data_IF_292281636652
#
_entry.id   IF_292281636652
#
_cell.length_a   1.000
_cell.length_b   1.000
_cell.length_c   1.000
_cell.angle_alpha   90.00
_cell.angle_beta   90.00
_cell.angle_gamma   90.00
#
_symmetry.space_group_name_H-M   'P 1'
#
loop_
_entity.id
_entity.type
_entity.pdbx_description
1 polymer ?
#
# COMPACT_ATOMS: atom_id res chain seq x y z
N UNK A 1 -16.74 -2.34 10.09
CA UNK A 1 -15.71 -1.53 9.36
C UNK A 1 -15.06 -2.36 8.24
N UNK A 2 -15.02 -1.85 6.99
CA UNK A 2 -14.35 -2.52 5.85
C UNK A 2 -12.87 -2.13 5.78
N UNK A 3 -12.01 -2.81 6.55
CA UNK A 3 -10.57 -2.46 6.65
C UNK A 3 -9.81 -2.88 5.39
N UNK A 4 -8.75 -2.14 5.08
CA UNK A 4 -7.95 -2.31 3.85
C UNK A 4 -6.58 -2.87 4.18
N UNK A 5 -6.00 -3.69 3.29
CA UNK A 5 -4.61 -4.11 3.36
C UNK A 5 -3.91 -3.94 1.99
N UNK A 6 -2.88 -3.09 1.92
CA UNK A 6 -1.99 -2.98 0.76
C UNK A 6 -0.83 -3.97 0.85
N UNK A 7 -0.56 -4.71 -0.23
CA UNK A 7 0.42 -5.81 -0.26
C UNK A 7 1.40 -5.62 -1.42
N UNK A 8 2.71 -5.63 -1.11
CA UNK A 8 3.80 -5.46 -2.08
C UNK A 8 4.97 -6.40 -1.78
N UNK A 9 5.99 -6.49 -2.66
CA UNK A 9 7.25 -7.19 -2.31
C UNK A 9 7.96 -6.45 -1.18
N UNK A 10 8.08 -5.12 -1.29
CA UNK A 10 8.53 -4.21 -0.22
C UNK A 10 7.33 -3.58 0.47
N UNK A 11 7.07 -3.88 1.74
CA UNK A 11 6.05 -3.10 2.46
C UNK A 11 6.50 -1.62 2.55
N UNK A 12 7.80 -1.42 2.82
CA UNK A 12 8.53 -0.15 2.87
C UNK A 12 8.30 0.82 1.71
N UNK A 13 8.06 0.31 0.50
CA UNK A 13 7.86 1.10 -0.71
C UNK A 13 6.36 1.23 -1.01
N UNK A 14 5.81 0.42 -1.90
CA UNK A 14 4.46 0.57 -2.46
C UNK A 14 3.35 0.42 -1.43
N UNK A 15 3.40 -0.55 -0.51
CA UNK A 15 2.35 -0.69 0.51
C UNK A 15 2.30 0.52 1.43
N UNK A 16 3.45 1.00 1.92
CA UNK A 16 3.55 2.25 2.68
C UNK A 16 3.17 3.50 1.88
N UNK A 17 3.55 3.59 0.61
CA UNK A 17 3.14 4.70 -0.26
C UNK A 17 1.61 4.74 -0.42
N UNK A 18 0.98 3.59 -0.65
CA UNK A 18 -0.47 3.47 -0.66
C UNK A 18 -1.12 3.65 0.72
N UNK A 19 -0.45 3.27 1.81
CA UNK A 19 -0.97 3.37 3.17
C UNK A 19 -1.12 4.83 3.53
N UNK A 20 -0.06 5.61 3.33
CA UNK A 20 -0.03 7.03 3.60
C UNK A 20 -1.08 7.80 2.81
N UNK A 21 -1.22 7.53 1.51
CA UNK A 21 -2.31 8.12 0.72
C UNK A 21 -3.69 7.66 1.18
N UNK A 22 -3.87 6.38 1.53
CA UNK A 22 -5.19 5.87 1.91
C UNK A 22 -5.62 6.40 3.28
N UNK A 23 -4.65 6.60 4.16
CA UNK A 23 -4.77 7.29 5.44
C UNK A 23 -5.19 8.74 5.23
N UNK A 24 -4.45 9.53 4.44
CA UNK A 24 -4.80 10.94 4.19
C UNK A 24 -6.04 11.14 3.30
N UNK A 25 -6.53 10.10 2.60
CA UNK A 25 -7.77 10.15 1.81
C UNK A 25 -8.97 9.47 2.53
N UNK A 26 -8.77 8.86 3.70
CA UNK A 26 -9.77 7.99 4.36
C UNK A 26 -9.79 8.00 5.90
N UNK A 27 -8.99 8.84 6.56
CA UNK A 27 -8.90 8.91 8.02
C UNK A 27 -10.28 9.10 8.69
N UNK A 28 -10.61 8.23 9.64
CA UNK A 28 -11.90 8.22 10.36
C UNK A 28 -13.10 7.62 9.60
N UNK A 29 -12.93 7.20 8.33
CA UNK A 29 -13.98 6.54 7.53
C UNK A 29 -13.97 5.03 7.75
N UNK A 30 -12.82 4.44 7.43
CA UNK A 30 -12.41 3.04 7.71
C UNK A 30 -10.92 3.00 8.10
N UNK A 31 -10.40 1.84 8.49
CA UNK A 31 -8.98 1.67 8.80
C UNK A 31 -8.21 1.10 7.60
N UNK A 32 -7.15 1.81 7.21
CA UNK A 32 -6.17 1.34 6.25
C UNK A 32 -5.00 0.59 6.91
N UNK A 33 -4.41 -0.34 6.18
CA UNK A 33 -3.27 -1.15 6.63
C UNK A 33 -2.32 -1.49 5.46
N UNK A 34 -1.03 -1.70 5.76
CA UNK A 34 -0.01 -2.15 4.80
C UNK A 34 0.85 -3.35 5.29
N UNK A 35 1.02 -4.34 4.40
CA UNK A 35 1.82 -5.57 4.60
C UNK A 35 2.68 -5.84 3.36
N UNK A 36 3.57 -6.83 3.42
CA UNK A 36 4.26 -7.28 2.21
C UNK A 36 5.23 -8.44 2.42
N UNK A 37 5.85 -8.91 1.33
CA UNK A 37 6.74 -10.08 1.37
C UNK A 37 8.02 -9.82 2.19
N UNK A 38 8.50 -8.58 2.14
CA UNK A 38 9.62 -8.05 2.92
C UNK A 38 9.13 -6.91 3.82
N UNK A 39 9.22 -7.12 5.15
CA UNK A 39 8.90 -6.18 6.22
C UNK A 39 10.01 -5.13 6.42
N UNK A 40 10.39 -4.54 5.29
CA UNK A 40 11.57 -3.66 5.17
C UNK A 40 11.37 -2.29 5.87
N UNK A 41 12.45 -1.54 6.09
CA UNK A 41 12.45 -0.25 6.82
C UNK A 41 11.63 0.84 6.11
N UNK A 42 11.18 1.89 6.81
CA UNK A 42 10.60 3.08 6.16
C UNK A 42 11.59 3.63 5.11
N UNK A 43 11.22 3.58 3.83
CA UNK A 43 12.18 3.84 2.74
C UNK A 43 12.69 5.29 2.69
N UNK A 44 14.01 5.54 2.61
CA UNK A 44 14.59 6.88 2.74
C UNK A 44 14.10 7.87 1.67
N UNK A 45 13.95 7.41 0.42
CA UNK A 45 13.45 8.25 -0.68
C UNK A 45 11.93 8.39 -0.62
N UNK A 46 11.21 7.37 -0.15
CA UNK A 46 9.76 7.51 0.06
C UNK A 46 9.42 8.50 1.19
N UNK A 47 10.14 8.51 2.32
CA UNK A 47 9.96 9.54 3.36
C UNK A 47 10.08 10.96 2.75
N UNK A 48 11.01 11.18 1.81
CA UNK A 48 11.12 12.42 1.05
C UNK A 48 9.90 12.67 0.14
N UNK A 49 9.68 11.81 -0.86
CA UNK A 49 8.68 12.03 -1.92
C UNK A 49 7.23 12.04 -1.40
N UNK A 50 6.97 11.40 -0.26
CA UNK A 50 5.64 11.35 0.35
C UNK A 50 5.41 12.59 1.23
N UNK A 51 6.43 13.12 1.91
CA UNK A 51 6.33 14.40 2.63
C UNK A 51 6.03 15.57 1.67
N UNK A 52 6.49 15.51 0.41
CA UNK A 52 6.14 16.49 -0.64
C UNK A 52 4.61 16.63 -0.85
N UNK A 53 3.85 15.56 -0.61
CA UNK A 53 2.37 15.54 -0.67
C UNK A 53 1.67 15.47 0.71
N UNK A 54 2.37 15.79 1.80
CA UNK A 54 1.80 15.84 3.16
C UNK A 54 1.78 14.49 3.90
N UNK A 55 2.49 13.49 3.40
CA UNK A 55 2.43 12.09 3.87
C UNK A 55 3.78 11.66 4.44
N UNK A 56 3.97 11.81 5.75
CA UNK A 56 5.15 11.26 6.41
C UNK A 56 4.98 9.74 6.65
N UNK A 57 5.80 8.91 5.99
CA UNK A 57 5.84 7.46 6.25
C UNK A 57 6.87 7.06 7.32
N UNK A 58 7.69 7.98 7.84
CA UNK A 58 8.84 7.64 8.71
C UNK A 58 8.43 6.97 10.04
N UNK A 59 7.22 7.25 10.54
CA UNK A 59 6.63 6.60 11.73
C UNK A 59 5.62 5.48 11.42
N UNK A 60 5.49 5.05 10.16
CA UNK A 60 4.43 4.14 9.68
C UNK A 60 4.79 2.65 9.80
N UNK A 61 3.79 1.78 10.03
CA UNK A 61 3.98 0.31 10.13
C UNK A 61 4.53 -0.31 8.85
N UNK A 62 5.35 -1.37 8.98
CA UNK A 62 5.89 -2.14 7.86
C UNK A 62 5.84 -3.65 8.12
N UNK A 63 4.67 -4.16 8.53
CA UNK A 63 4.45 -5.55 8.97
C UNK A 63 4.66 -6.60 7.84
N UNK A 64 5.19 -7.80 8.11
CA UNK A 64 5.35 -8.86 7.10
C UNK A 64 4.01 -9.58 6.79
N UNK A 65 3.90 -10.13 5.58
CA UNK A 65 2.70 -10.87 5.11
C UNK A 65 2.37 -12.14 5.91
N UNK A 66 3.34 -12.73 6.63
CA UNK A 66 3.13 -13.95 7.42
C UNK A 66 2.76 -13.69 8.89
N UNK A 67 2.87 -12.44 9.37
CA UNK A 67 2.38 -12.03 10.70
C UNK A 67 0.94 -11.51 10.64
N UNK A 68 0.57 -10.83 9.56
CA UNK A 68 -0.80 -10.36 9.32
C UNK A 68 -1.76 -11.53 8.98
N UNK A 69 -3.07 -11.27 9.06
CA UNK A 69 -4.11 -12.19 8.57
C UNK A 69 -5.25 -11.40 7.91
N UNK A 70 -5.69 -11.80 6.70
CA UNK A 70 -6.67 -11.07 5.91
C UNK A 70 -8.14 -11.19 6.39
N UNK A 71 -8.40 -11.85 7.53
CA UNK A 71 -9.76 -12.13 8.00
C UNK A 71 -10.49 -10.86 8.47
N UNK A 72 -9.73 -9.89 8.99
CA UNK A 72 -10.23 -8.59 9.48
C UNK A 72 -10.18 -7.47 8.41
N UNK A 73 -9.62 -7.74 7.23
CA UNK A 73 -9.33 -6.77 6.17
C UNK A 73 -9.98 -7.19 4.85
N UNK A 74 -11.28 -6.95 4.71
CA UNK A 74 -12.10 -7.46 3.59
C UNK A 74 -11.77 -6.84 2.21
N UNK A 75 -10.80 -5.92 2.18
CA UNK A 75 -10.34 -5.19 1.00
C UNK A 75 -8.83 -5.32 0.88
N UNK A 76 -8.32 -6.30 0.12
CA UNK A 76 -6.88 -6.56 0.00
C UNK A 76 -6.39 -6.22 -1.40
N UNK A 77 -5.46 -5.28 -1.52
CA UNK A 77 -4.91 -4.81 -2.78
C UNK A 77 -3.46 -5.26 -2.92
N UNK A 78 -3.12 -5.78 -4.10
CA UNK A 78 -1.76 -6.07 -4.54
C UNK A 78 -1.20 -4.89 -5.35
N UNK A 79 0.10 -4.63 -5.23
CA UNK A 79 0.75 -3.45 -5.82
C UNK A 79 1.93 -3.85 -6.72
N UNK A 80 1.77 -4.87 -7.57
CA UNK A 80 2.91 -5.46 -8.32
C UNK A 80 2.62 -6.03 -9.72
N UNK A 81 1.35 -6.15 -10.13
CA UNK A 81 0.94 -6.89 -11.34
C UNK A 81 1.21 -8.40 -11.17
N UNK A 82 1.15 -8.88 -9.91
CA UNK A 82 1.58 -10.22 -9.49
C UNK A 82 0.67 -10.86 -8.42
N UNK A 83 -0.49 -10.26 -8.11
CA UNK A 83 -1.34 -10.65 -6.97
C UNK A 83 -1.72 -12.13 -6.83
N UNK A 84 -1.76 -12.89 -7.94
CA UNK A 84 -1.97 -14.35 -7.92
C UNK A 84 -0.83 -15.14 -7.23
N UNK A 85 0.33 -14.53 -7.03
CA UNK A 85 1.48 -15.11 -6.30
C UNK A 85 1.36 -14.99 -4.77
N UNK A 86 0.40 -14.22 -4.25
CA UNK A 86 0.12 -14.09 -2.82
C UNK A 86 -0.54 -15.37 -2.26
N UNK A 87 -0.47 -15.62 -0.93
CA UNK A 87 -1.17 -16.75 -0.30
C UNK A 87 -2.68 -16.67 -0.58
N UNK A 88 -3.36 -17.76 -1.01
CA UNK A 88 -4.76 -17.70 -1.42
C UNK A 88 -5.71 -17.25 -0.30
N UNK A 89 -5.41 -17.53 0.97
CA UNK A 89 -6.16 -16.97 2.10
C UNK A 89 -6.14 -15.44 2.14
N UNK A 90 -5.05 -14.78 1.69
CA UNK A 90 -4.95 -13.33 1.58
C UNK A 90 -5.46 -12.75 0.24
N UNK A 91 -6.18 -13.57 -0.55
CA UNK A 91 -6.74 -13.23 -1.86
C UNK A 91 -8.27 -13.34 -1.88
N UNK A 92 -8.88 -14.28 -1.15
CA UNK A 92 -10.31 -14.62 -1.25
C UNK A 92 -11.30 -13.70 -0.50
N UNK A 93 -10.84 -12.54 -0.03
CA UNK A 93 -11.68 -11.46 0.53
C UNK A 93 -12.58 -10.81 -0.54
N UNK A 94 -13.63 -10.10 -0.10
CA UNK A 94 -14.69 -9.60 -0.99
C UNK A 94 -14.18 -8.66 -2.10
N UNK A 95 -13.19 -7.81 -1.79
CA UNK A 95 -12.46 -7.01 -2.79
C UNK A 95 -10.99 -7.46 -2.81
N UNK A 96 -10.57 -7.98 -3.96
CA UNK A 96 -9.17 -8.26 -4.27
C UNK A 96 -8.82 -7.76 -5.68
N UNK A 97 -7.77 -6.95 -5.79
CA UNK A 97 -7.34 -6.24 -7.01
C UNK A 97 -5.81 -6.09 -7.06
N UNK A 98 -5.22 -5.85 -8.24
CA UNK A 98 -3.81 -5.46 -8.38
C UNK A 98 -3.65 -4.16 -9.19
N UNK A 99 -2.83 -3.22 -8.69
CA UNK A 99 -2.59 -1.90 -9.29
C UNK A 99 -1.43 -1.84 -10.29
N UNK A 100 -0.72 -2.95 -10.54
CA UNK A 100 0.27 -3.08 -11.63
C UNK A 100 1.50 -2.14 -11.50
N UNK A 101 2.02 -1.96 -10.28
CA UNK A 101 3.08 -0.99 -9.96
C UNK A 101 4.51 -1.56 -10.01
N UNK A 102 5.49 -0.67 -10.20
CA UNK A 102 6.93 -0.95 -10.24
C UNK A 102 7.62 -0.55 -8.92
N UNK A 103 8.63 -1.30 -8.45
CA UNK A 103 9.33 -0.97 -7.18
C UNK A 103 10.24 0.27 -7.34
N UNK A 104 10.04 1.34 -6.54
CA UNK A 104 10.75 2.61 -6.72
C UNK A 104 12.13 2.67 -6.05
N UNK A 105 12.44 1.75 -5.13
CA UNK A 105 13.75 1.61 -4.50
C UNK A 105 14.91 1.57 -5.52
N UNK A 106 15.71 2.65 -5.57
CA UNK A 106 16.89 2.74 -6.44
C UNK A 106 16.61 3.28 -7.85
N UNK A 107 15.34 3.59 -8.17
CA UNK A 107 14.98 4.31 -9.39
C UNK A 107 15.31 5.82 -9.23
N UNK A 108 15.22 6.60 -10.31
CA UNK A 108 15.30 8.07 -10.21
C UNK A 108 14.11 8.65 -9.44
N UNK A 109 14.29 9.85 -8.87
CA UNK A 109 13.24 10.50 -8.08
C UNK A 109 12.02 10.86 -8.95
N UNK A 110 12.18 11.10 -10.25
CA UNK A 110 11.06 11.23 -11.20
C UNK A 110 10.19 9.96 -11.27
N UNK A 111 10.81 8.77 -11.25
CA UNK A 111 10.08 7.49 -11.21
C UNK A 111 9.50 7.24 -9.82
N UNK A 112 10.20 7.64 -8.77
CA UNK A 112 9.72 7.54 -7.38
C UNK A 112 8.46 8.42 -7.17
N UNK A 113 8.42 9.63 -7.75
CA UNK A 113 7.22 10.49 -7.81
C UNK A 113 6.14 9.94 -8.75
N UNK A 114 6.52 9.34 -9.87
CA UNK A 114 5.58 8.68 -10.81
C UNK A 114 4.78 7.58 -10.14
N UNK A 115 5.41 6.67 -9.38
CA UNK A 115 4.64 5.64 -8.65
C UNK A 115 3.79 6.26 -7.54
N UNK A 116 4.19 7.39 -6.93
CA UNK A 116 3.33 8.18 -6.01
C UNK A 116 2.07 8.68 -6.73
N UNK A 117 2.19 9.21 -7.94
CA UNK A 117 1.03 9.63 -8.76
C UNK A 117 0.11 8.45 -9.08
N UNK A 118 0.69 7.28 -9.38
CA UNK A 118 -0.07 6.05 -9.61
C UNK A 118 -0.77 5.52 -8.35
N UNK A 119 -0.11 5.51 -7.18
CA UNK A 119 -0.80 5.08 -5.97
C UNK A 119 -1.90 6.07 -5.60
N UNK A 120 -1.69 7.39 -5.71
CA UNK A 120 -2.73 8.40 -5.47
C UNK A 120 -4.01 8.10 -6.26
N UNK A 121 -3.87 7.95 -7.58
CA UNK A 121 -4.94 7.61 -8.52
C UNK A 121 -5.74 6.38 -8.07
N UNK A 122 -5.04 5.30 -7.66
CA UNK A 122 -5.65 3.99 -7.40
C UNK A 122 -6.12 3.84 -5.95
N UNK A 123 -5.48 4.54 -5.01
CA UNK A 123 -5.93 4.69 -3.62
C UNK A 123 -7.26 5.42 -3.59
N UNK A 124 -7.39 6.56 -4.28
CA UNK A 124 -8.66 7.33 -4.33
C UNK A 124 -9.79 6.40 -4.79
N UNK A 125 -9.60 5.76 -5.95
CA UNK A 125 -10.52 4.79 -6.54
C UNK A 125 -10.91 3.65 -5.55
N UNK A 126 -9.98 3.20 -4.71
CA UNK A 126 -10.23 2.14 -3.71
C UNK A 126 -10.95 2.67 -2.46
N UNK A 127 -10.33 3.62 -1.73
CA UNK A 127 -10.81 4.14 -0.44
C UNK A 127 -12.15 4.88 -0.59
N UNK A 128 -12.39 5.54 -1.72
CA UNK A 128 -13.58 6.37 -1.94
C UNK A 128 -14.87 5.54 -2.16
N UNK A 129 -14.75 4.25 -2.52
CA UNK A 129 -15.88 3.30 -2.60
C UNK A 129 -16.36 2.78 -1.23
N UNK A 130 -15.55 2.96 -0.19
CA UNK A 130 -15.80 2.57 1.21
C UNK A 130 -15.76 3.78 2.16
N UNK A 131 -16.03 4.98 1.62
CA UNK A 131 -16.10 6.29 2.30
C UNK A 131 -17.51 6.87 2.24
#
# INVERSE_FOLDING_TARGET
MKKVMFVSKRNSSRSQMAEGFAKTLGAGKIAVTSSGLESSRVHPTAIAMMEEVGIDISGQTSDPIENFNADDYDVVISLCGCGVNLPPEWVTQEIFEDWQLEDPDGQSLEVFRTVRGQVKERVENLIAKIS
#
